data_IF_861046802620
#
_entry.id   IF_861046802620
#
_cell.length_a   1.000
_cell.length_b   1.000
_cell.length_c   1.000
_cell.angle_alpha   90.00
_cell.angle_beta   90.00
_cell.angle_gamma   90.00
#
_symmetry.space_group_name_H-M   'P 1'
#
loop_
_entity.id
_entity.type
_entity.pdbx_description
1 polymer ?
#
# COMPACT_ATOMS: atom_id res chain seq x y z
N UNK A 1 13.57 -5.54 0.07
CA UNK A 1 13.13 -6.80 0.56
C UNK A 1 12.47 -6.49 1.90
N UNK A 2 11.00 -7.09 1.62
CA UNK A 2 10.11 -7.08 2.93
C UNK A 2 9.99 -8.44 3.22
N UNK A 3 10.21 -9.26 4.30
CA UNK A 3 9.59 -10.19 4.43
C UNK A 3 8.76 -10.75 5.77
N UNK A 4 7.65 -11.24 5.20
CA UNK A 4 6.82 -11.50 6.72
C UNK A 4 7.27 -12.76 7.22
N UNK A 5 7.42 -13.60 8.28
CA UNK A 5 7.42 -14.67 8.92
C UNK A 5 6.45 -15.21 10.27
N UNK A 6 5.46 -15.90 9.57
CA UNK A 6 4.36 -16.83 10.62
C UNK A 6 3.68 -15.39 11.54
N UNK A 7 3.53 -14.55 10.84
CA UNK A 7 2.90 -13.28 11.58
C UNK A 7 1.51 -13.31 11.97
N UNK A 8 1.21 -13.25 13.16
CA UNK A 8 0.03 -13.18 14.08
C UNK A 8 -0.38 -12.06 14.60
N UNK A 9 -1.41 -11.22 14.03
CA UNK A 9 -1.86 -10.27 14.78
C UNK A 9 -3.44 -9.73 15.35
N UNK A 10 -3.49 -9.49 16.40
CA UNK A 10 -4.47 -9.32 17.01
C UNK A 10 -5.02 -7.56 17.20
N UNK A 11 -6.09 -7.13 17.72
CA UNK A 11 -6.81 -6.00 17.82
C UNK A 11 -8.09 -6.48 18.59
N UNK A 12 -8.68 -6.12 19.70
CA UNK A 12 -9.71 -5.99 20.83
C UNK A 12 -10.07 -8.10 20.94
N UNK A 13 -8.47 -8.69 20.99
CA UNK A 13 -8.50 -9.66 21.53
C UNK A 13 -9.06 -10.67 20.83
N UNK A 14 -9.24 -10.55 19.31
CA UNK A 14 -9.40 -10.87 18.30
C UNK A 14 -8.11 -11.08 17.13
N UNK A 15 -7.85 -12.50 16.59
CA UNK A 15 -6.75 -12.80 16.13
C UNK A 15 -7.47 -12.29 14.50
N UNK A 16 -6.66 -11.58 13.55
CA UNK A 16 -6.79 -11.28 12.43
C UNK A 16 -6.41 -11.71 11.52
N UNK A 17 -4.84 -11.80 11.25
CA UNK A 17 -4.08 -12.39 10.67
C UNK A 17 -3.49 -13.56 11.33
N UNK A 18 -3.09 -14.81 10.96
CA UNK A 18 -2.79 -16.05 11.18
C UNK A 18 -1.81 -16.84 10.67
N UNK A 19 -1.11 -16.48 11.11
CA UNK A 19 0.31 -17.58 10.53
C UNK A 19 0.46 -16.85 9.26
N UNK A 20 0.51 -15.24 8.89
CA UNK A 20 0.68 -14.62 7.33
C UNK A 20 2.21 -15.01 7.02
N UNK A 21 2.34 -15.50 6.04
CA UNK A 21 3.33 -15.63 5.10
C UNK A 21 3.91 -14.82 3.99
N UNK A 22 4.36 -13.54 3.90
CA UNK A 22 4.86 -12.91 2.29
C UNK A 22 6.20 -12.54 2.24
N UNK A 23 6.83 -12.82 0.75
CA UNK A 23 8.21 -11.70 0.95
C UNK A 23 8.21 -10.80 -0.34
N UNK A 24 7.93 -10.08 -0.36
CA UNK A 24 8.80 -9.30 -1.65
C UNK A 24 10.07 -8.56 -2.05
N UNK A 25 10.17 -9.19 -2.70
CA UNK A 25 11.71 -8.79 -3.27
C UNK A 25 12.10 -7.32 -3.75
N UNK A 26 12.77 -6.61 -3.94
CA UNK A 26 13.43 -5.76 -4.43
C UNK A 26 13.04 -4.96 -5.66
N UNK A 27 12.40 -4.77 -5.38
CA UNK A 27 11.44 -4.32 -7.21
C UNK A 27 10.42 -5.30 -7.86
N UNK A 28 9.86 -5.88 -6.80
CA UNK A 28 8.83 -6.61 -7.18
C UNK A 28 7.64 -5.74 -6.80
N UNK A 29 6.18 -6.17 -7.22
CA UNK A 29 5.11 -5.42 -7.52
C UNK A 29 3.84 -6.60 -6.86
N UNK A 30 3.64 -6.57 -5.90
CA UNK A 30 2.88 -7.94 -5.25
C UNK A 30 0.98 -7.57 -5.13
N UNK A 31 0.67 -7.92 -5.31
CA UNK A 31 -1.19 -7.42 -5.27
C UNK A 31 -1.54 -8.35 -4.17
N UNK A 32 -2.04 -7.92 -3.36
CA UNK A 32 -3.46 -8.79 -2.01
C UNK A 32 -4.72 -8.25 -2.69
N UNK A 33 -5.37 -9.58 -3.20
CA UNK A 33 -6.65 -9.76 -3.08
C UNK A 33 -7.72 -10.45 -2.49
N UNK A 34 -9.16 -10.19 -2.04
CA UNK A 34 -9.70 -10.50 -0.87
C UNK A 34 -11.18 -10.35 -0.29
N UNK A 35 -11.93 -10.65 -0.48
CA UNK A 35 -13.54 -10.51 0.31
C UNK A 35 -13.36 -9.21 1.91
N UNK A 36 -13.93 -8.19 1.68
CA UNK A 36 -13.90 -7.62 2.78
C UNK A 36 -13.94 -8.50 4.40
N UNK A 37 -13.43 -7.58 5.34
CA UNK A 37 -13.00 -8.13 6.72
C UNK A 37 -12.06 -9.60 6.73
N UNK A 38 -11.48 -9.75 5.40
CA UNK A 38 -10.14 -10.73 6.05
C UNK A 38 -9.15 -10.41 6.41
N UNK A 39 -8.63 -9.22 6.75
CA UNK A 39 -7.70 -8.50 7.29
C UNK A 39 -6.61 -8.02 6.37
N UNK A 40 -6.96 -7.46 5.25
CA UNK A 40 -6.08 -6.64 3.94
C UNK A 40 -5.49 -5.59 4.49
N UNK A 41 -6.31 -4.39 4.96
CA UNK A 41 -6.24 -2.99 5.59
C UNK A 41 -5.07 -3.56 7.16
N UNK A 42 -5.71 -4.38 7.70
CA UNK A 42 -4.90 -5.14 9.07
C UNK A 42 -3.91 -5.17 8.72
N UNK A 43 -3.29 -5.56 7.39
CA UNK A 43 -2.02 -5.87 6.67
C UNK A 43 -0.86 -4.23 6.92
N UNK A 44 -1.24 -3.79 5.74
CA UNK A 44 -0.90 -2.67 5.23
C UNK A 44 -0.47 -1.68 6.70
N UNK A 45 -1.76 -1.75 8.05
CA UNK A 45 -1.00 -1.07 8.89
C UNK A 45 -0.49 -1.22 10.00
N UNK A 46 -0.26 -2.84 9.61
CA UNK A 46 0.23 -3.54 10.76
C UNK A 46 2.06 -3.23 10.27
N UNK A 47 2.24 -3.76 8.83
CA UNK A 47 3.53 -3.32 8.10
C UNK A 47 3.86 -1.45 8.21
N UNK A 48 2.83 -0.49 8.63
CA UNK A 48 3.29 0.76 8.81
C UNK A 48 3.67 1.10 10.41
N UNK A 49 2.95 -0.26 11.44
CA UNK A 49 3.16 -0.19 12.83
C UNK A 49 2.33 0.98 13.33
N UNK A 50 0.70 0.62 13.28
CA UNK A 50 -0.15 1.44 13.85
C UNK A 50 -0.17 0.58 15.34
N UNK A 51 0.01 1.52 16.02
CA UNK A 51 -0.40 0.44 17.51
C UNK A 51 -1.57 0.21 17.80
N UNK A 52 -2.58 0.42 17.34
CA UNK A 52 -3.94 -0.08 17.57
C UNK A 52 -4.04 -1.60 17.20
N UNK A 53 -3.20 -2.20 16.83
CA UNK A 53 -2.25 -3.87 16.10
C UNK A 53 -1.62 -4.48 16.96
N UNK A 54 -1.43 -5.30 17.82
CA UNK A 54 -0.53 -5.81 18.35
C UNK A 54 -0.06 -7.39 17.86
N UNK A 55 1.45 -7.71 17.48
CA UNK A 55 2.19 -8.67 17.02
C UNK A 55 1.82 -9.85 18.30
N UNK A 56 1.38 -10.79 17.83
CA UNK A 56 1.27 -12.13 19.07
C UNK A 56 2.46 -12.85 18.91
N UNK A 57 2.76 -13.25 17.58
CA UNK A 57 3.95 -13.97 16.95
C UNK A 57 4.18 -13.63 15.67
N UNK A 58 5.61 -14.58 15.36
CA UNK A 58 6.23 -14.00 14.36
C UNK A 58 6.95 -12.42 14.17
N UNK A 59 7.49 -12.17 12.95
CA UNK A 59 8.54 -11.19 12.63
C UNK A 59 7.95 -10.30 11.29
N UNK A 60 8.09 -9.10 11.23
CA UNK A 60 8.15 -8.30 9.69
C UNK A 60 9.57 -7.80 9.84
N UNK A 61 10.39 -7.96 8.91
CA UNK A 61 12.11 -7.58 8.37
C UNK A 61 11.71 -6.47 7.03
N UNK A 62 12.33 -5.77 6.95
CA UNK A 62 12.17 -4.70 5.97
C UNK A 62 14.11 -3.90 5.96
N UNK A 63 14.54 -4.65 4.78
CA UNK A 63 16.14 -4.35 4.28
C UNK A 63 16.76 -5.06 5.64
N UNK A 64 16.54 -6.07 6.76
CA UNK A 64 16.95 -7.24 7.43
C UNK A 64 16.99 -6.44 8.74
N UNK A 65 16.00 -5.12 8.71
CA UNK A 65 15.84 -4.68 10.25
C UNK A 65 14.44 -5.34 10.77
N UNK A 66 14.33 -6.01 11.42
CA UNK A 66 13.24 -6.70 12.38
C UNK A 66 12.70 -5.26 12.74
N UNK A 67 11.06 -4.89 12.01
CA UNK A 67 10.72 -3.74 12.17
C UNK A 67 9.10 -4.05 13.40
N UNK A 68 9.06 -4.87 14.50
CA UNK A 68 8.49 -5.42 15.23
C UNK A 68 8.62 -4.14 16.37
N UNK A 69 9.63 -3.36 16.84
CA UNK A 69 9.92 -2.72 17.58
C UNK A 69 9.77 -1.21 17.42
N UNK A 70 9.90 -1.06 15.64
CA UNK A 70 10.12 0.25 15.31
C UNK A 70 8.75 1.12 15.20
N UNK A 71 8.71 2.11 15.87
CA UNK A 71 7.67 3.16 15.17
C UNK A 71 7.18 3.63 14.06
N UNK A 72 5.63 4.19 13.92
CA UNK A 72 5.25 4.40 12.84
C UNK A 72 6.52 5.47 11.66
N UNK A 73 6.90 6.12 12.69
CA UNK A 73 7.99 7.31 11.76
C UNK A 73 9.25 6.80 11.20
N UNK A 74 9.58 6.04 12.79
CA UNK A 74 10.78 5.11 11.90
C UNK A 74 10.90 4.31 10.85
N UNK A 75 9.62 3.51 10.66
CA UNK A 75 9.62 3.08 9.26
C UNK A 75 9.12 3.68 8.16
N UNK A 76 8.58 5.08 8.37
CA UNK A 76 8.72 5.56 7.16
C UNK A 76 10.42 6.12 6.78
N UNK A 77 10.96 6.74 8.05
CA UNK A 77 12.38 7.49 7.80
C UNK A 77 12.91 5.97 6.85
N UNK A 78 13.02 4.96 6.88
CA UNK A 78 13.12 3.79 6.36
C UNK A 78 13.40 3.30 4.95
N UNK A 79 11.88 4.19 4.77
CA UNK A 79 11.37 4.42 3.66
C UNK A 79 10.36 3.86 2.87
N UNK A 80 9.28 3.26 4.29
CA UNK A 80 8.30 2.49 4.10
C UNK A 80 7.01 3.93 3.81
N UNK A 81 6.39 4.04 2.87
CA UNK A 81 5.07 4.37 2.99
C UNK A 81 3.66 4.29 2.58
N UNK A 82 2.52 4.19 3.22
CA UNK A 82 1.74 4.06 2.65
C UNK A 82 0.43 4.60 2.39
N UNK A 83 -0.38 4.78 1.12
CA UNK A 83 -1.21 5.37 0.48
C UNK A 83 -2.53 4.50 1.74
N UNK A 84 -3.58 5.32 2.08
CA UNK A 84 -4.33 4.79 2.76
C UNK A 84 -5.31 4.53 2.00
N UNK A 85 -6.43 4.10 2.26
CA UNK A 85 -7.79 3.46 2.07
C UNK A 85 -8.48 5.17 2.19
N UNK A 86 -8.31 5.69 3.74
CA UNK A 86 -9.48 7.29 3.68
C UNK A 86 -8.36 8.33 3.90
N UNK A 87 -7.30 8.95 3.29
CA UNK A 87 -6.36 9.82 3.47
C UNK A 87 -6.90 10.78 4.73
N UNK A 88 -5.93 11.05 5.75
CA UNK A 88 -6.28 11.98 6.79
C UNK A 88 -6.41 13.46 6.28
N UNK A 89 -7.21 14.22 7.21
CA UNK A 89 -7.37 15.26 6.91
C UNK A 89 -6.60 16.28 7.94
N UNK A 90 -5.46 17.33 7.80
CA UNK A 90 -5.13 18.12 9.10
C UNK A 90 -5.04 19.49 8.96
N UNK A 91 -5.98 20.26 9.81
CA UNK A 91 -6.11 21.52 9.67
C UNK A 91 -5.21 22.23 10.57
N UNK A 92 -4.94 23.10 9.71
CA UNK A 92 -3.96 24.47 10.27
C UNK A 92 -2.15 23.58 9.58
N UNK A 93 -2.34 22.87 9.13
CA UNK A 93 -1.06 22.53 8.67
C UNK A 93 -1.13 22.41 7.19
N UNK A 94 -0.52 23.09 6.02
CA UNK A 94 -0.28 22.90 4.65
C UNK A 94 0.37 21.88 4.12
N UNK A 95 -0.13 21.64 3.31
CA UNK A 95 0.25 20.27 2.45
C UNK A 95 2.13 20.45 2.21
N UNK A 96 1.96 21.86 1.51
CA UNK A 96 3.50 22.08 1.59
C UNK A 96 4.84 21.95 2.86
N UNK A 97 4.04 22.38 3.96
CA UNK A 97 4.44 22.27 4.93
C UNK A 97 5.16 20.46 5.89
N UNK A 98 3.49 20.56 5.61
CA UNK A 98 4.09 18.78 5.91
C UNK A 98 5.09 17.84 5.17
N UNK A 99 5.03 18.54 3.81
CA UNK A 99 5.77 17.04 2.99
C UNK A 99 7.38 17.74 3.03
N UNK A 100 7.54 19.31 3.16
CA UNK A 100 8.76 20.03 3.36
C UNK A 100 8.97 19.30 4.84
N UNK A 101 8.69 19.57 5.64
CA UNK A 101 9.65 18.56 7.01
C UNK A 101 9.53 17.06 6.83
N UNK A 102 8.38 16.56 6.48
CA UNK A 102 8.56 14.92 6.14
C UNK A 102 9.92 14.18 5.02
N UNK A 103 10.10 15.44 4.24
CA UNK A 103 11.38 15.13 3.26
C UNK A 103 12.37 15.45 4.38
N UNK A 104 12.41 16.82 4.90
CA UNK A 104 13.94 17.02 5.86
C UNK A 104 13.96 16.15 7.03
N UNK A 105 12.81 15.54 7.58
CA UNK A 105 12.91 14.47 8.36
C UNK A 105 13.73 13.35 7.94
N UNK A 106 13.18 12.80 6.95
CA UNK A 106 13.56 11.50 6.12
C UNK A 106 15.45 11.98 5.20
N UNK A 107 15.54 12.72 5.17
CA UNK A 107 17.77 13.22 4.93
C UNK A 107 17.76 13.84 6.06
N UNK A 108 17.71 14.33 7.25
CA UNK A 108 18.22 14.89 8.17
C UNK A 108 18.80 15.89 7.58
N UNK A 109 18.03 16.82 6.54
CA UNK A 109 18.75 18.12 5.71
C UNK A 109 17.39 18.86 5.64
N UNK A 110 17.46 20.17 6.06
CA UNK A 110 16.33 21.49 5.44
C UNK A 110 16.38 21.26 4.09
N UNK A 111 15.39 21.37 3.30
CA UNK A 111 15.39 21.33 2.02
C UNK A 111 15.08 23.46 1.66
N UNK A 112 15.86 23.52 0.63
CA UNK A 112 15.47 25.00 0.19
C UNK A 112 14.04 25.15 0.09
N UNK A 113 13.31 26.37 0.18
CA UNK A 113 11.87 26.83 0.13
C UNK A 113 11.70 26.73 -1.62
N UNK A 114 12.20 27.14 -2.16
CA UNK A 114 12.11 27.65 -3.62
C UNK A 114 12.35 26.32 -4.68
N UNK A 115 12.98 25.58 -4.54
CA UNK A 115 13.67 23.92 -5.18
C UNK A 115 12.26 23.13 -4.91
N UNK A 116 11.69 23.12 -3.28
CA UNK A 116 10.81 21.97 -2.70
C UNK A 116 9.34 22.43 -4.05
N UNK A 117 9.04 23.90 -3.84
CA UNK A 117 7.74 24.47 -4.24
C UNK A 117 8.28 24.29 -5.82
N UNK A 118 8.89 24.50 -6.63
CA UNK A 118 9.06 24.05 -7.90
C UNK A 118 8.81 22.45 -8.17
N UNK A 119 9.25 21.56 -7.39
CA UNK A 119 9.48 20.26 -7.18
C UNK A 119 7.84 19.90 -6.95
N UNK A 120 7.12 20.67 -6.33
CA UNK A 120 5.61 20.20 -5.63
C UNK A 120 4.40 20.56 -6.78
N UNK A 121 5.06 22.26 -7.85
CA UNK A 121 4.44 22.18 -8.26
C UNK A 121 4.13 21.43 -9.74
N UNK A 122 5.39 21.06 -10.11
CA UNK A 122 5.78 20.17 -11.38
C UNK A 122 4.84 18.83 -11.16
N UNK A 123 4.99 18.21 -9.75
CA UNK A 123 4.30 17.21 -9.57
C UNK A 123 3.03 17.26 -9.58
N UNK A 124 2.43 18.65 -8.88
CA UNK A 124 1.07 18.44 -8.96
C UNK A 124 0.46 18.58 -10.68
N UNK A 125 0.90 19.12 -11.59
CA UNK A 125 1.35 19.24 -12.62
C UNK A 125 0.66 17.88 -13.40
N UNK A 126 2.06 16.72 -13.35
CA UNK A 126 1.69 15.92 -13.59
C UNK A 126 0.66 15.21 -13.24
N UNK A 127 0.04 14.87 -12.11
CA UNK A 127 -1.12 14.13 -11.60
C UNK A 127 -2.50 15.57 -12.04
N UNK A 128 -1.76 16.23 -13.09
CA UNK A 128 -3.27 17.47 -13.22
C UNK A 128 -4.17 17.60 -11.88
N UNK A 129 -3.75 18.07 -10.54
CA UNK A 129 -4.19 18.76 -9.70
C UNK A 129 -3.84 20.10 -10.00
N UNK A 130 -5.20 20.84 -9.02
CA UNK A 130 -4.71 22.42 -8.55
C UNK A 130 -3.55 22.84 -7.79
N UNK A 131 -2.59 23.70 -8.68
CA UNK A 131 -1.36 23.80 -7.68
C UNK A 131 -2.05 24.66 -6.61
N UNK A 132 -3.08 25.42 -6.09
CA UNK A 132 -3.59 25.92 -5.28
C UNK A 132 -3.75 25.01 -3.77
N UNK A 133 -4.26 23.38 -4.39
CA UNK A 133 -3.96 22.19 -2.97
C UNK A 133 -2.96 22.46 -2.23
N UNK A 134 -1.97 22.35 -2.95
CA UNK A 134 -0.14 22.27 -2.21
C UNK A 134 -0.08 23.55 -1.09
N UNK A 135 -0.88 24.67 -0.99
CA UNK A 135 -0.73 25.65 -0.06
C UNK A 135 -2.08 25.72 0.93
N UNK A 136 -3.07 24.81 0.62
CA UNK A 136 -4.37 24.37 1.54
C UNK A 136 -4.07 23.37 2.51
N UNK A 137 -4.75 23.39 3.69
CA UNK A 137 -4.43 22.37 5.07
C UNK A 137 -4.65 21.55 4.06
N UNK A 138 -3.31 19.94 4.77
CA UNK A 138 -3.28 18.81 4.62
C UNK A 138 -4.89 17.80 4.23
N UNK A 139 -5.13 17.19 3.01
CA UNK A 139 -6.24 16.87 2.27
C UNK A 139 -7.71 17.88 3.26
N UNK A 140 -7.85 18.78 3.51
CA UNK A 140 -9.22 19.95 4.36
C UNK A 140 -10.04 19.83 2.74
N UNK A 141 -10.95 19.50 2.52
CA UNK A 141 -11.83 20.00 1.67
C UNK A 141 -11.69 19.34 0.36
N UNK A 142 -10.71 18.57 0.23
CA UNK A 142 -10.50 17.76 -1.00
C UNK A 142 -10.92 16.60 -1.52
N UNK A 143 -11.61 16.60 -2.56
CA UNK A 143 -12.68 15.31 -3.27
C UNK A 143 -11.60 14.08 -2.83
N UNK A 144 -12.29 13.30 -3.67
CA UNK A 144 -11.71 11.55 -2.80
C UNK A 144 -11.01 11.37 -4.00
N UNK A 145 -10.70 12.07 -5.06
CA UNK A 145 -9.60 11.79 -6.30
C UNK A 145 -8.57 13.15 -5.91
N UNK A 146 -8.75 14.32 -5.48
CA UNK A 146 -8.12 14.98 -5.30
C UNK A 146 -7.04 14.46 -3.80
N UNK A 147 -7.31 13.69 -2.87
CA UNK A 147 -6.77 13.33 -2.15
C UNK A 147 -5.68 12.25 -2.08
N UNK A 148 -6.15 11.19 -3.04
CA UNK A 148 -5.50 9.94 -3.48
C UNK A 148 -4.47 10.82 -4.77
N UNK A 149 -4.54 11.63 -5.68
CA UNK A 149 -3.50 12.58 -6.62
C UNK A 149 -2.58 13.19 -5.73
N UNK A 150 -2.90 13.54 -4.33
CA UNK A 150 -2.52 14.35 -2.80
C UNK A 150 -1.16 12.97 -2.60
N UNK A 151 -1.83 11.84 -2.30
CA UNK A 151 -0.88 10.67 -2.04
C UNK A 151 0.24 10.31 -3.27
N UNK A 152 0.08 10.31 -4.20
CA UNK A 152 0.70 10.01 -5.79
C UNK A 152 1.56 10.83 -5.29
N UNK A 153 1.66 12.65 -5.19
CA UNK A 153 2.13 13.74 -4.82
C UNK A 153 3.40 13.14 -3.62
N UNK A 154 2.89 12.77 -2.84
CA UNK A 154 3.58 12.55 -1.73
C UNK A 154 5.00 11.07 -1.99
N UNK A 155 3.99 10.33 -2.58
CA UNK A 155 5.33 9.08 -2.89
C UNK A 155 6.29 9.94 -3.83
N UNK A 156 6.17 10.66 -5.01
CA UNK A 156 6.79 11.11 -5.57
C UNK A 156 8.18 11.96 -5.04
N UNK A 157 7.74 12.79 -4.12
CA UNK A 157 8.01 13.85 -3.32
C UNK A 157 9.10 13.13 -2.44
N UNK A 158 8.58 12.07 -1.63
CA UNK A 158 9.31 11.60 -0.35
C UNK A 158 10.02 10.10 -1.05
N UNK A 159 10.03 9.83 -2.32
CA UNK A 159 10.88 8.64 -2.74
C UNK A 159 11.43 7.57 -1.81
N UNK A 160 9.80 6.69 -1.40
CA UNK A 160 10.16 5.73 -0.96
C UNK A 160 10.56 4.56 -1.53
N UNK A 161 11.19 3.53 -0.25
CA UNK A 161 12.03 2.26 -0.83
C UNK A 161 10.52 1.12 -1.54
N UNK A 162 9.52 1.35 -0.43
CA UNK A 162 8.54 0.09 -0.22
C UNK A 162 7.03 1.10 -0.23
N UNK A 163 6.54 0.85 -0.99
CA UNK A 163 4.75 1.82 -1.58
C UNK A 163 4.02 0.28 -0.75
N UNK A 164 3.01 0.77 -0.15
CA UNK A 164 1.46 0.20 0.10
C UNK A 164 0.64 1.00 -0.56
N UNK A 165 0.08 0.65 -1.28
CA UNK A 165 -1.32 1.17 -1.89
C UNK A 165 -2.79 0.59 -1.53
N UNK A 166 -3.04 0.72 -0.46
CA UNK A 166 -4.66 0.69 0.00
C UNK A 166 -5.72 1.05 0.04
N UNK A 167 -6.29 -0.10 -1.34
CA UNK A 167 -7.47 0.55 -1.87
C UNK A 167 -7.20 2.31 -2.70
N UNK A 168 -6.08 2.29 -3.38
CA UNK A 168 -5.83 3.52 -4.03
C UNK A 168 -7.12 3.95 -5.27
N UNK A 169 -7.70 2.76 -6.00
CA UNK A 169 -8.58 2.66 -6.86
C UNK A 169 -9.86 2.73 -6.14
N UNK A 170 -10.33 2.96 -5.05
CA UNK A 170 -11.54 3.40 -4.39
C UNK A 170 -11.86 4.55 -4.75
N UNK A 171 -13.56 5.03 -4.76
CA UNK A 171 -14.10 6.06 -5.29
C UNK A 171 -12.99 7.54 -5.95
N UNK A 172 -11.81 6.54 -7.22
CA UNK A 172 -11.77 7.38 -8.53
C UNK A 172 -13.01 6.99 -9.42
N UNK A 173 -12.51 8.20 -10.53
CA UNK A 173 -13.48 8.31 -11.83
C UNK A 173 -12.05 7.67 -12.85
N UNK A 174 -12.76 6.92 -14.11
CA UNK A 174 -11.95 6.83 -14.72
C UNK A 174 -10.75 7.20 -15.03
N UNK A 175 -10.45 8.48 -14.91
CA UNK A 175 -9.43 9.62 -15.68
C UNK A 175 -8.58 10.01 -14.36
N UNK A 176 -8.72 9.81 -12.96
CA UNK A 176 -8.28 10.28 -11.95
C UNK A 176 -7.47 8.97 -11.91
N UNK A 177 -8.00 7.43 -11.85
CA UNK A 177 -7.52 6.01 -11.54
C UNK A 177 -6.59 6.18 -13.13
N UNK A 178 -6.70 6.35 -14.18
CA UNK A 178 -5.63 6.54 -15.12
C UNK A 178 -4.34 7.11 -15.07
N UNK A 179 -4.55 8.81 -14.40
CA UNK A 179 -3.46 9.18 -14.09
C UNK A 179 -2.77 9.05 -13.03
N UNK A 180 -3.53 8.07 -11.75
CA UNK A 180 -2.90 8.37 -10.40
C UNK A 180 -1.67 7.17 -11.11
N UNK A 181 -2.36 5.73 -11.62
CA UNK A 181 -1.51 4.85 -11.85
C UNK A 181 -0.79 4.55 -13.04
N UNK A 182 -0.60 5.91 -14.23
CA UNK A 182 0.60 6.16 -14.84
C UNK A 182 1.45 6.60 -14.39
N UNK A 183 0.83 7.53 -13.32
CA UNK A 183 2.43 8.79 -12.30
C UNK A 183 2.97 7.60 -11.64
N UNK A 184 2.23 6.45 -10.70
CA UNK A 184 3.15 5.28 -9.97
C UNK A 184 4.16 4.79 -11.16
N UNK A 185 3.09 4.06 -12.16
CA UNK A 185 4.15 3.50 -13.14
C UNK A 185 5.50 3.92 -13.52
N UNK A 186 5.24 5.25 -13.53
CA UNK A 186 6.60 6.12 -14.05
C UNK A 186 7.34 6.17 -12.93
N UNK A 187 7.09 6.51 -11.73
CA UNK A 187 7.62 6.48 -10.64
C UNK A 187 8.74 4.73 -10.36
N UNK A 188 7.43 4.01 -10.62
CA UNK A 188 8.49 2.74 -10.58
C UNK A 188 10.01 2.77 -11.46
N UNK A 189 8.88 2.92 -12.65
CA UNK A 189 10.35 3.16 -14.01
C UNK A 189 11.55 4.19 -13.83
N UNK A 190 11.29 5.04 -12.84
CA UNK A 190 12.15 5.82 -12.68
C UNK A 190 13.25 5.45 -10.91
N UNK A 191 12.68 4.46 -10.63
CA UNK A 191 13.21 3.73 -9.27
C UNK A 191 12.74 2.40 -9.23
N UNK A 192 13.46 1.43 -10.02
CA UNK A 192 13.51 0.18 -10.12
C UNK A 192 13.54 -0.59 -9.00
N UNK A 193 14.11 -0.23 -8.18
CA UNK A 193 14.67 -1.01 -6.89
C UNK A 193 13.16 -1.04 -5.85
N UNK A 194 12.33 0.18 -6.15
CA UNK A 194 11.18 0.15 -5.15
C UNK A 194 10.33 -0.66 -5.75
N UNK A 195 9.63 -1.30 -4.35
CA UNK A 195 8.80 -2.41 -4.47
C UNK A 195 6.83 -1.75 -4.23
N UNK A 196 6.03 -2.74 -4.41
CA UNK A 196 4.69 -1.96 -4.48
C UNK A 196 3.90 -3.20 -3.90
N UNK A 197 3.46 -2.81 -2.67
CA UNK A 197 2.26 -3.66 -2.53
C UNK A 197 0.58 -3.07 -2.73
N UNK A 198 0.08 -3.55 -3.45
CA UNK A 198 -1.48 -3.16 -4.38
C UNK A 198 -2.23 -4.08 -2.90
N UNK A 199 -3.23 -3.41 -2.43
CA UNK A 199 -4.14 -4.11 -1.96
C UNK A 199 -5.67 -3.36 -2.61
N UNK A 200 -6.42 -4.24 -3.12
CA UNK A 200 -7.57 -4.00 -4.14
C UNK A 200 -8.36 -5.60 -3.81
N UNK A 201 -9.39 -4.55 -3.89
CA UNK A 201 -10.47 -5.68 -5.03
C UNK A 201 -10.96 -5.52 -6.20
N UNK A 202 -10.44 -4.70 -6.78
CA UNK A 202 -10.38 -4.56 -8.20
C UNK A 202 -9.49 -4.72 -8.90
N UNK A 203 -9.81 -5.70 -9.95
CA UNK A 203 -8.60 -5.66 -10.91
C UNK A 203 -8.29 -4.89 -12.09
N UNK A 204 -9.01 -3.42 -12.36
CA UNK A 204 -8.97 -2.18 -12.73
C UNK A 204 -7.58 -1.53 -12.52
N UNK A 205 -6.63 -1.37 -11.47
CA UNK A 205 -5.60 -0.73 -11.02
C UNK A 205 -4.71 -1.88 -11.69
N UNK A 206 -4.55 -3.26 -11.31
CA UNK A 206 -3.90 -3.86 -12.44
C UNK A 206 -3.42 -4.08 -13.56
N UNK A 207 -4.49 -3.43 -14.58
CA UNK A 207 -4.38 -3.32 -15.99
C UNK A 207 -3.07 -2.51 -15.99
N UNK A 208 -2.93 -1.45 -14.87
CA UNK A 208 -1.54 -0.29 -15.14
C UNK A 208 -1.03 -1.22 -14.98
N UNK A 209 -0.82 -1.49 -13.66
CA UNK A 209 0.57 -1.40 -12.08
C UNK A 209 1.01 -2.92 -13.00
N UNK A 210 0.75 -3.76 -13.63
CA UNK A 210 1.13 -5.37 -14.23
C UNK A 210 1.83 -6.10 -12.94
N UNK A 211 0.96 -6.45 -11.83
CA UNK A 211 1.89 -7.17 -10.51
C UNK A 211 2.48 -8.15 -10.89
N UNK A 212 3.76 -8.39 -10.54
CA UNK A 212 4.54 -10.06 -10.71
C UNK A 212 3.56 -11.03 -10.13
N UNK A 213 2.96 -10.64 -9.00
CA UNK A 213 2.77 -11.94 -7.75
C UNK A 213 1.03 -11.39 -7.49
N UNK A 214 0.16 -12.21 -7.64
CA UNK A 214 -1.10 -12.04 -7.09
C UNK A 214 -1.24 -12.90 -6.36
N UNK A 215 -1.80 -12.63 -4.68
CA UNK A 215 -2.32 -13.37 -3.94
C UNK A 215 -3.78 -13.62 -3.08
N UNK A 216 -4.36 -14.05 -2.83
CA UNK A 216 -5.82 -14.23 -2.60
C UNK A 216 -6.14 -14.54 -0.54
N UNK A 217 -6.07 -13.68 -0.47
CA UNK A 217 -6.17 -13.55 0.98
C UNK A 217 -7.42 -13.83 1.77
N UNK A 218 -7.91 -15.05 2.75
CA UNK A 218 -9.17 -15.67 3.07
C UNK A 218 -8.57 -15.51 4.58
N UNK A 219 -9.24 -15.17 5.65
CA UNK A 219 -9.13 -15.52 7.24
C UNK A 219 -7.85 -15.48 7.46
N UNK A 220 -7.45 -14.31 7.22
CA UNK A 220 -6.25 -13.85 7.41
C UNK A 220 -4.66 -14.56 7.23
N UNK A 221 -5.00 -15.42 6.10
CA UNK A 221 -3.83 -16.23 5.57
C UNK A 221 -4.09 -15.87 3.88
N UNK A 222 -3.03 -16.28 3.37
CA UNK A 222 -2.70 -16.47 1.29
C UNK A 222 -2.97 -17.75 1.46
N UNK A 223 -4.24 -17.90 0.74
CA UNK A 223 -4.27 -18.96 0.25
C UNK A 223 -4.38 -19.50 -0.85
N UNK A 224 -3.64 -18.65 -1.99
CA UNK A 224 -3.53 -19.02 -3.85
C UNK A 224 -2.76 -17.94 -3.72
N UNK A 225 -1.67 -18.26 -4.33
CA UNK A 225 -0.51 -16.97 -5.10
C UNK A 225 -0.25 -17.80 -6.07
N UNK A 226 -0.33 -16.54 -7.93
CA UNK A 226 -0.35 -17.00 -9.09
C UNK A 226 0.09 -15.61 -9.72
N UNK A 227 0.29 -15.41 -11.14
CA UNK A 227 0.56 -14.25 -11.53
C UNK A 227 -0.94 -13.68 -11.85
N UNK A 228 -1.05 -12.60 -13.00
CA UNK A 228 -1.99 -11.65 -13.13
C UNK A 228 -3.21 -12.29 -13.87
N UNK A 229 -3.30 -13.80 -14.42
CA UNK A 229 -4.35 -14.29 -14.30
C UNK A 229 -5.35 -15.07 -13.50
N UNK A 230 -4.71 -15.04 -12.28
CA UNK A 230 -5.10 -15.46 -10.88
C UNK A 230 -6.24 -13.99 -10.54
N UNK A 231 -6.04 -12.41 -10.41
CA UNK A 231 -6.76 -11.62 -10.73
C UNK A 231 -8.03 -11.25 -11.20
N UNK A 232 -8.33 -12.41 -12.65
CA UNK A 232 -9.07 -12.44 -13.61
C UNK A 232 -9.91 -13.49 -13.59
N UNK A 233 -9.20 -14.67 -13.18
CA UNK A 233 -9.99 -15.74 -12.35
C UNK A 233 -10.93 -15.12 -11.06
N UNK A 234 -10.78 -14.20 -10.21
CA UNK A 234 -11.45 -13.58 -9.21
C UNK A 234 -12.65 -12.83 -9.66
N UNK A 235 -11.67 -12.16 -10.52
CA UNK A 235 -13.21 -11.35 -11.18
C UNK A 235 -14.37 -12.05 -12.04
N UNK A 236 -14.08 -12.93 -12.92
CA UNK A 236 -14.61 -14.00 -13.71
C UNK A 236 -15.56 -14.79 -12.36
N UNK A 237 -14.59 -15.52 -11.48
CA UNK A 237 -15.60 -16.48 -10.24
C UNK A 237 -15.80 -15.97 -9.17
N UNK A 238 -15.67 -15.03 -8.58
CA UNK A 238 -15.40 -14.65 -7.47
C UNK A 238 -14.77 -15.43 -6.39
N UNK A 239 -14.56 -14.40 -5.38
CA UNK A 239 -13.74 -15.39 -3.94
C UNK A 239 -14.27 -16.86 -3.48
N UNK A 240 -15.64 -17.29 -3.79
CA UNK A 240 -16.10 -18.17 -3.10
C UNK A 240 -15.51 -19.28 -3.98
N UNK A 241 -14.99 -19.31 -5.26
CA UNK A 241 -14.22 -20.19 -6.04
C UNK A 241 -13.30 -21.19 -4.90
N UNK A 242 -12.49 -19.77 -5.19
CA UNK A 242 -11.03 -20.43 -4.22
C UNK A 242 -11.28 -21.32 -2.21
N UNK A 243 -12.03 -21.08 -2.23
CA UNK A 243 -12.87 -21.69 -0.75
C UNK A 243 -13.01 -23.41 -0.90
N UNK A 244 -13.60 -23.49 -1.92
CA UNK A 244 -14.18 -24.53 -2.21
C UNK A 244 -12.91 -25.53 -2.39
N UNK A 245 -11.80 -24.54 -2.99
CA UNK A 245 -10.68 -25.57 -3.98
C UNK A 245 -10.05 -26.91 -2.66
N UNK A 246 -9.88 -25.89 -1.34
CA UNK A 246 -9.28 -26.42 -0.09
C UNK A 246 -9.91 -27.20 0.16
N UNK A 247 -11.05 -28.06 0.07
CA UNK A 247 -11.65 -28.88 0.83
C UNK A 247 -11.84 -29.98 0.01
N UNK A 248 -10.95 -29.85 -1.38
CA UNK A 248 -11.16 -31.29 -2.18
C UNK A 248 -9.81 -32.24 -1.79
N UNK A 249 -8.99 -31.76 -1.53
CA UNK A 249 -7.24 -31.79 -1.25
C UNK A 249 -7.81 -33.00 -0.37
N UNK A 250 -8.40 -32.81 0.91
CA UNK A 250 -8.48 -33.38 2.40
C UNK A 250 -9.74 -34.69 2.37
N UNK A 251 -10.05 -34.64 0.70
CA UNK A 251 -10.77 -36.31 0.94
C UNK A 251 -10.40 -36.75 -0.03
N UNK A 252 -9.50 -37.11 -0.77
CA UNK A 252 -9.06 -37.92 -1.34
C UNK A 252 -8.17 -38.90 -0.70
N UNK A 253 -7.38 -38.36 0.73
CA UNK A 253 -6.43 -38.85 1.66
C UNK A 253 -7.30 -39.97 2.46
N UNK A 254 -8.61 -40.01 2.51
CA UNK A 254 -8.64 -41.09 3.92
C UNK A 254 -9.37 -42.02 2.79
N UNK A 255 -9.65 -42.59 1.96
CA UNK A 255 -10.13 -43.82 1.25
C UNK A 255 -8.94 -44.65 0.69
N UNK A 256 -7.93 -45.13 1.82
CA UNK A 256 -7.09 -46.19 1.61
C UNK A 256 -7.11 -46.77 2.85
#
# INVERSE_FOLDING_TARGET
>A
MLKINNLEVATDNKIILKDFNLIINDGEIHTIMGPNGVGKSTLSRVIMGDPNYKIINGSIEFNGDNLNSFSTDERAKKGIFLAMQYPMEIEGVSNQDFLRTAISSINNKRIGLYDFILKCEKGAEELSMNKDLIHRSLNVGFSGGEKKKNEVLQIKLLMPKFIILDELDSGLDVDSLRITSENIKKYKAENPSTSILIITHHPKILEYLHPDYVHIMNNGKIIKTGNYDLAMEVEKNGYNYFKDSNNDITKEVTNE
#
